data_IF_353892739458
#
_entry.id   IF_353892739458
#
_cell.length_a   1.000
_cell.length_b   1.000
_cell.length_c   1.000
_cell.angle_alpha   90.00
_cell.angle_beta   90.00
_cell.angle_gamma   90.00
#
_symmetry.space_group_name_H-M   'P 1'
#
loop_
_entity.id
_entity.type
_entity.pdbx_description
1 polymer ?
#
# COMPACT_ATOMS: atom_id res chain seq x y z
N UNK A 1 19.20 34.09 -10.76
CA UNK A 1 19.18 34.64 -10.35
C UNK A 1 18.27 35.78 -10.21
N UNK A 2 18.41 36.86 -11.29
CA UNK A 2 17.58 37.79 -11.10
C UNK A 2 15.81 37.54 -11.21
N UNK A 3 15.78 36.24 -11.70
CA UNK A 3 14.09 36.04 -11.90
C UNK A 3 13.61 35.68 -10.62
N UNK A 4 14.50 35.49 -9.69
CA UNK A 4 13.67 35.21 -8.01
C UNK A 4 14.33 36.33 -6.76
N UNK A 5 14.62 37.17 -8.18
CA UNK A 5 14.17 38.98 -7.27
C UNK A 5 16.20 39.22 -6.87
N UNK A 6 16.73 38.36 -6.93
CA UNK A 6 18.08 38.89 -6.59
C UNK A 6 19.56 39.42 -7.40
N UNK A 7 20.02 40.61 -7.02
CA UNK A 7 21.11 40.77 -7.74
C UNK A 7 22.71 39.50 -8.02
N UNK A 8 23.00 39.31 -9.45
CA UNK A 8 23.96 38.94 -9.48
C UNK A 8 25.43 39.63 -8.66
N UNK A 9 25.19 41.04 -8.81
CA UNK A 9 26.86 41.52 -7.84
C UNK A 9 26.14 42.79 -7.59
N UNK A 10 26.43 43.43 -6.68
CA UNK A 10 26.26 44.76 -6.03
C UNK A 10 26.35 46.14 -7.29
N UNK A 11 27.54 46.07 -8.36
CA UNK A 11 27.55 46.48 -9.73
C UNK A 11 25.81 46.66 -10.07
N UNK A 12 25.27 46.01 -10.14
CA UNK A 12 24.04 45.72 -10.68
C UNK A 12 22.57 46.36 -10.54
N UNK A 13 22.87 46.84 -8.80
CA UNK A 13 21.58 46.87 -8.27
C UNK A 13 21.23 48.07 -8.81
N UNK A 14 21.73 49.21 -9.54
CA UNK A 14 20.91 50.13 -9.84
C UNK A 14 20.30 50.10 -11.49
N UNK A 15 20.46 48.61 -11.99
CA UNK A 15 20.09 48.50 -13.01
C UNK A 15 18.65 47.91 -13.37
N UNK A 16 18.18 47.30 -12.44
CA UNK A 16 16.84 46.89 -12.85
C UNK A 16 16.35 46.92 -11.04
N UNK A 17 14.89 47.14 -11.18
CA UNK A 17 14.17 47.04 -9.97
C UNK A 17 13.78 45.70 -9.90
N UNK A 18 14.20 44.61 -9.43
CA UNK A 18 14.50 43.20 -8.63
C UNK A 18 13.24 43.07 -7.34
N UNK A 19 12.35 42.45 -7.59
CA UNK A 19 11.51 42.14 -6.65
C UNK A 19 11.74 40.71 -5.56
N UNK A 20 12.34 40.26 -4.48
CA UNK A 20 12.65 38.94 -3.95
C UNK A 20 11.81 37.91 -3.91
N UNK A 21 11.39 37.40 -4.77
CA UNK A 21 10.08 36.24 -4.60
C UNK A 21 9.65 35.02 -3.74
N UNK A 22 10.77 34.97 -2.71
CA UNK A 22 11.16 33.84 -1.41
C UNK A 22 11.29 34.25 -0.68
N UNK A 23 10.49 33.67 0.66
CA UNK A 23 10.97 34.02 1.78
C UNK A 23 11.01 32.45 2.74
N UNK A 24 11.98 32.39 3.50
CA UNK A 24 11.68 31.36 4.64
C UNK A 24 11.77 31.49 5.77
N UNK A 25 10.60 30.93 6.81
CA UNK A 25 9.70 31.55 7.75
C UNK A 25 10.04 30.14 8.80
N UNK A 26 10.12 30.68 9.89
CA UNK A 26 9.55 29.57 10.94
C UNK A 26 8.49 29.91 12.40
N UNK A 27 8.37 29.14 13.15
CA UNK A 27 7.99 29.94 14.63
C UNK A 27 8.27 29.72 15.68
N UNK A 28 8.72 30.65 16.69
CA UNK A 28 9.24 30.25 17.84
C UNK A 28 8.66 28.85 18.67
N UNK A 29 9.03 27.84 19.16
CA UNK A 29 8.27 26.96 19.85
C UNK A 29 8.53 26.67 21.63
N UNK A 30 9.60 27.66 21.80
CA UNK A 30 9.53 27.36 23.18
C UNK A 30 10.80 28.85 23.54
N UNK A 31 10.34 29.27 24.85
CA UNK A 31 11.45 31.00 25.41
C UNK A 31 11.37 30.40 26.85
N UNK A 32 12.69 30.67 26.88
CA UNK A 32 13.46 30.05 28.18
C UNK A 32 14.42 31.48 28.68
N UNK A 33 14.26 31.67 29.80
CA UNK A 33 15.12 32.59 30.74
C UNK A 33 16.33 32.15 31.16
N UNK A 34 17.89 32.46 30.75
CA UNK A 34 18.89 32.37 31.49
C UNK A 34 20.03 33.03 32.04
N UNK A 35 20.58 32.98 33.00
CA UNK A 35 21.31 33.77 34.16
C UNK A 35 22.94 33.85 32.84
N UNK A 36 23.39 34.69 33.58
CA UNK A 36 25.04 34.71 33.24
C UNK A 36 25.91 33.60 33.10
N UNK A 37 27.01 33.67 32.41
CA UNK A 37 28.16 32.17 32.65
C UNK A 37 26.89 30.88 32.03
N UNK A 38 26.07 30.89 31.36
CA UNK A 38 24.92 29.76 31.38
C UNK A 38 25.11 29.47 30.02
N UNK A 39 25.64 27.93 29.46
CA UNK A 39 26.49 27.44 27.99
C UNK A 39 24.82 27.37 27.00
N UNK A 40 24.79 27.40 26.28
CA UNK A 40 23.71 27.07 25.34
C UNK A 40 24.38 26.76 24.03
N UNK A 41 23.83 25.26 23.66
CA UNK A 41 24.02 24.53 22.18
C UNK A 41 25.00 23.72 22.85
N UNK A 42 25.35 22.39 21.72
CA UNK A 42 26.41 21.85 21.76
C UNK A 42 27.52 22.21 21.92
N UNK A 43 28.52 21.61 22.57
CA UNK A 43 29.91 21.52 22.33
C UNK A 43 29.92 23.13 23.37
N UNK A 44 29.13 23.62 23.99
CA UNK A 44 29.39 25.00 24.90
C UNK A 44 29.51 26.18 24.36
N UNK A 45 29.14 26.08 22.87
CA UNK A 45 29.92 27.26 21.89
C UNK A 45 29.58 28.80 21.93
N UNK A 46 28.57 28.87 23.16
CA UNK A 46 28.07 29.69 23.49
C UNK A 46 28.31 30.35 24.93
N UNK A 47 27.96 31.24 25.43
CA UNK A 47 28.28 31.30 27.71
C UNK A 47 27.44 32.74 27.02
N UNK A 48 26.42 32.86 27.97
CA UNK A 48 25.83 34.13 28.22
C UNK A 48 26.17 35.17 28.52
N UNK A 49 26.61 36.52 28.56
CA UNK A 49 27.68 37.73 29.34
C UNK A 49 26.63 38.23 30.05
N UNK A 50 25.22 38.15 30.08
CA UNK A 50 24.45 38.58 31.05
C UNK A 50 22.88 37.60 31.06
N UNK A 51 22.31 37.92 32.09
CA UNK A 51 21.01 37.17 31.89
C UNK A 51 20.35 37.73 30.57
N UNK A 52 19.56 36.50 29.73
CA UNK A 52 19.75 36.62 28.46
C UNK A 52 18.10 35.40 28.04
N UNK A 53 17.69 36.04 27.33
CA UNK A 53 15.79 35.20 26.87
C UNK A 53 16.48 34.79 25.85
N UNK A 54 15.79 33.43 25.31
CA UNK A 54 16.39 32.59 24.61
C UNK A 54 15.41 31.99 24.00
N UNK A 55 15.07 31.97 22.57
CA UNK A 55 14.08 31.24 21.77
C UNK A 55 14.85 29.99 21.21
N UNK A 56 13.58 28.74 21.39
CA UNK A 56 13.94 28.05 19.94
C UNK A 56 13.71 28.03 19.47
N UNK A 57 13.77 27.61 17.90
CA UNK A 57 13.30 27.71 16.59
C UNK A 57 13.61 26.22 16.06
N UNK A 58 12.22 25.84 15.40
CA UNK A 58 12.44 24.45 14.92
C UNK A 58 13.12 24.46 13.52
N UNK A 59 13.87 24.78 13.32
CA UNK A 59 14.59 24.37 12.16
C UNK A 59 16.45 24.42 12.41
N UNK A 60 17.17 23.51 11.68
CA UNK A 60 18.09 22.82 11.52
C UNK A 60 19.16 22.54 10.45
N UNK A 61 19.86 21.83 10.38
CA UNK A 61 21.05 21.55 9.04
C UNK A 61 20.40 20.33 8.29
N UNK A 62 19.50 19.75 9.08
CA UNK A 62 18.21 19.02 8.73
C UNK A 62 17.31 19.78 7.57
N UNK A 63 16.96 20.51 7.47
CA UNK A 63 16.26 21.62 6.97
C UNK A 63 17.50 22.85 5.98
N UNK A 64 18.38 21.99 6.16
CA UNK A 64 19.65 23.16 5.25
C UNK A 64 20.25 24.56 5.94
N UNK A 65 19.49 24.69 6.86
CA UNK A 65 19.75 25.83 7.85
C UNK A 65 21.35 25.60 8.13
N UNK A 66 22.59 25.78 7.36
CA UNK A 66 23.53 24.77 7.72
C UNK A 66 24.22 25.12 9.35
N UNK A 67 24.97 24.05 10.22
CA UNK A 67 25.73 24.33 10.83
C UNK A 67 27.00 25.52 10.96
N UNK A 68 27.42 26.38 9.70
CA UNK A 68 28.06 26.99 9.38
C UNK A 68 27.75 28.48 10.21
N UNK A 69 26.45 28.31 10.38
CA UNK A 69 25.42 29.60 10.52
C UNK A 69 25.30 29.60 12.09
N UNK A 70 26.20 28.82 12.70
CA UNK A 70 26.66 28.90 14.36
C UNK A 70 27.21 30.21 14.92
N UNK A 71 26.60 30.69 15.62
CA UNK A 71 26.79 31.75 16.45
C UNK A 71 27.09 33.10 15.69
N UNK A 72 26.96 33.06 14.30
CA UNK A 72 26.77 34.01 13.22
C UNK A 72 25.51 34.43 12.29
N UNK A 73 25.21 33.58 12.18
CA UNK A 73 23.48 33.96 11.24
C UNK A 73 22.76 34.85 12.69
N UNK A 74 21.80 35.09 11.73
CA UNK A 74 20.60 36.11 12.30
C UNK A 74 18.91 35.84 11.94
N UNK A 75 18.18 35.78 12.65
CA UNK A 75 17.05 35.99 11.65
C UNK A 75 16.21 37.15 12.21
N UNK A 76 14.75 37.36 11.75
CA UNK A 76 14.12 38.69 12.12
C UNK A 76 13.03 37.53 13.43
N UNK A 77 12.87 38.95 14.34
CA UNK A 77 11.49 38.48 14.79
C UNK A 77 10.94 39.61 15.48
N UNK A 78 9.37 40.10 14.73
CA UNK A 78 8.90 41.44 15.03
C UNK A 78 9.69 42.53 14.74
N UNK A 79 10.09 42.28 13.27
CA UNK A 79 10.81 43.17 12.85
C UNK A 79 11.81 43.50 13.49
N UNK A 80 12.54 43.06 14.25
CA UNK A 80 14.12 43.04 15.01
C UNK A 80 14.55 41.65 14.16
N UNK A 81 16.41 42.46 14.46
CA UNK A 81 17.52 41.09 13.89
C UNK A 81 17.84 41.04 14.78
N UNK A 82 17.61 39.50 15.22
CA UNK A 82 18.29 39.01 16.48
C UNK A 82 19.15 37.85 16.01
N UNK A 83 20.32 37.62 16.86
CA UNK A 83 21.40 36.63 16.60
C UNK A 83 20.90 34.69 16.85
N UNK A 84 21.48 34.43 15.83
CA UNK A 84 21.75 32.71 16.23
C UNK A 84 22.64 32.36 17.42
N UNK A 85 22.15 31.59 18.33
CA UNK A 85 23.44 31.70 19.53
C UNK A 85 23.66 30.25 19.96
N UNK A 86 24.51 29.71 20.08
CA UNK A 86 24.82 28.23 20.20
C UNK A 86 24.93 27.31 19.21
N UNK A 87 25.58 25.88 18.74
CA UNK A 87 25.65 25.65 17.48
C UNK A 87 24.27 25.22 17.25
N UNK A 88 24.33 25.15 15.61
CA UNK A 88 22.84 24.86 14.82
C UNK A 88 22.72 23.38 15.04
N UNK A 89 21.55 22.61 15.64
CA UNK A 89 21.41 21.30 15.43
C UNK A 89 20.54 20.52 14.29
N UNK A 90 20.27 19.18 14.32
CA UNK A 90 19.69 18.60 13.20
C UNK A 90 18.01 19.55 12.38
N UNK A 91 17.57 19.86 13.90
CA UNK A 91 16.25 20.16 13.70
C UNK A 91 15.98 21.66 14.62
N UNK A 92 16.77 22.12 15.00
CA UNK A 92 16.39 23.36 15.94
C UNK A 92 18.00 23.94 16.49
N UNK A 93 17.93 24.92 16.03
CA UNK A 93 18.76 26.44 16.76
C UNK A 93 18.30 27.36 17.97
N UNK A 94 18.86 28.00 18.74
CA UNK A 94 18.84 28.92 19.50
C UNK A 94 18.78 30.44 19.27
N UNK A 95 18.24 31.20 19.32
CA UNK A 95 18.21 32.84 18.77
C UNK A 95 18.18 33.69 20.43
N UNK A 96 19.38 34.76 20.21
CA UNK A 96 19.23 35.91 21.51
C UNK A 96 17.52 36.65 21.65
N UNK A 97 16.93 36.45 22.14
CA UNK A 97 15.27 37.46 22.15
C UNK A 97 15.30 38.51 22.89
N UNK A 98 16.58 38.43 24.19
CA UNK A 98 16.70 39.84 25.25
C UNK A 98 16.48 40.93 24.52
N UNK A 99 16.90 41.38 23.42
CA UNK A 99 16.33 42.29 22.96
C UNK A 99 14.74 42.95 22.57
N UNK A 100 13.77 42.31 22.78
CA UNK A 100 12.63 41.44 21.88
C UNK A 100 11.86 40.91 23.50
N UNK A 101 11.03 41.96 24.34
CA UNK A 101 10.71 41.75 25.69
C UNK A 101 8.92 41.72 25.43
N UNK A 102 8.25 41.47 24.19
CA UNK A 102 7.07 40.97 24.01
C UNK A 102 7.61 39.95 22.93
N UNK A 103 8.21 38.85 23.22
CA UNK A 103 8.79 37.89 22.30
C UNK A 103 7.60 37.05 22.65
N UNK A 104 6.92 36.20 22.10
CA UNK A 104 5.99 34.40 22.39
C UNK A 104 5.90 33.35 21.69
N UNK A 105 5.97 32.77 22.55
CA UNK A 105 5.69 31.32 21.70
C UNK A 105 4.38 31.76 20.38
N UNK A 106 5.32 31.15 19.15
CA UNK A 106 4.16 30.95 17.74
C UNK A 106 4.47 32.22 16.87
N UNK A 107 5.19 32.79 17.44
CA UNK A 107 5.88 34.23 16.23
C UNK A 107 6.50 33.77 15.82
N UNK A 108 6.03 34.75 14.72
CA UNK A 108 6.90 34.10 12.84
C UNK A 108 8.44 34.74 13.00
N UNK A 109 9.38 34.03 12.89
CA UNK A 109 10.42 33.93 12.68
C UNK A 109 11.08 33.94 11.21
N UNK A 110 11.26 34.97 10.89
CA UNK A 110 11.86 35.26 9.32
C UNK A 110 13.37 34.68 9.05
N UNK A 111 13.85 34.08 8.98
CA UNK A 111 15.32 33.47 8.59
C UNK A 111 16.22 33.61 6.73
N UNK A 112 15.07 34.26 5.91
CA UNK A 112 15.46 35.00 4.67
C UNK A 112 14.34 35.54 4.48
N UNK A 113 14.11 36.79 3.91
CA UNK A 113 13.03 37.25 3.37
C UNK A 113 12.88 38.65 4.24
N UNK A 114 12.01 39.88 4.26
CA UNK A 114 11.52 40.55 4.71
C UNK A 114 10.65 40.41 6.02
N UNK A 115 11.15 41.20 7.01
CA UNK A 115 9.53 41.13 8.08
C UNK A 115 9.82 42.86 8.78
N UNK A 116 8.25 44.00 8.57
CA UNK A 116 8.98 45.25 8.57
C UNK A 116 9.67 45.65 8.17
N UNK A 117 10.39 46.63 8.44
CA UNK A 117 11.40 47.24 7.63
C UNK A 117 12.94 46.54 7.59
N UNK A 118 12.96 45.51 8.40
CA UNK A 118 14.11 44.34 8.20
C UNK A 118 13.89 43.57 7.41
N UNK A 119 15.31 43.37 6.67
CA UNK A 119 15.18 42.08 5.73
C UNK A 119 16.45 41.06 5.58
N UNK A 120 16.44 39.74 5.52
CA UNK A 120 17.59 38.97 5.25
C UNK A 120 17.60 38.35 4.05
N UNK A 121 18.42 38.90 3.27
CA UNK A 121 18.77 38.32 1.59
C UNK A 121 19.70 37.42 1.75
N UNK A 122 19.14 36.49 0.08
CA UNK A 122 20.42 35.12 0.22
C UNK A 122 21.70 35.79 -0.35
N UNK A 123 21.94 37.20 -0.80
CA UNK A 123 23.38 37.90 -0.75
C UNK A 123 24.00 37.82 0.84
N UNK A 124 23.04 38.50 1.70
CA UNK A 124 23.41 38.74 3.00
C UNK A 124 24.03 37.22 3.56
N UNK A 125 23.30 36.54 3.37
CA UNK A 125 23.26 34.77 3.77
C UNK A 125 24.68 34.13 3.71
N UNK A 126 24.77 34.59 2.16
CA UNK A 126 26.10 33.92 1.26
C UNK A 126 27.07 34.39 1.59
N UNK A 127 27.55 36.37 1.54
CA UNK A 127 28.25 36.87 2.41
C UNK A 127 29.09 36.42 3.75
N UNK A 128 27.86 36.00 4.60
CA UNK A 128 28.31 35.67 5.75
C UNK A 128 28.91 34.23 6.12
N UNK A 129 28.56 33.49 5.20
CA UNK A 129 29.43 31.82 5.07
C UNK A 129 30.17 31.58 4.12
N UNK A 130 30.86 32.62 3.14
CA UNK A 130 31.77 32.47 2.28
C UNK A 130 31.10 32.00 0.94
N UNK A 131 29.75 31.89 1.13
CA UNK A 131 29.21 30.93 -0.38
C UNK A 131 28.69 32.13 -1.58
N UNK A 132 27.66 31.53 -2.39
CA UNK A 132 26.91 32.68 -3.21
C UNK A 132 25.29 32.29 -3.29
N UNK A 133 24.36 33.16 -3.59
CA UNK A 133 23.34 33.34 -3.23
C UNK A 133 23.01 31.98 -3.90
N UNK A 134 23.05 31.51 -5.11
CA UNK A 134 23.12 30.17 -6.01
C UNK A 134 22.91 29.23 -5.07
N UNK A 135 23.51 29.13 -4.29
CA UNK A 135 23.98 27.33 -3.13
C UNK A 135 22.92 27.99 -1.60
N UNK A 136 23.05 29.30 -1.30
CA UNK A 136 21.37 29.67 -0.35
C UNK A 136 20.41 29.50 -0.88
N UNK A 137 19.75 29.60 -2.06
CA UNK A 137 18.52 29.50 -2.40
C UNK A 137 18.21 27.74 -3.36
N UNK A 138 19.29 27.20 -3.35
CA UNK A 138 18.80 25.85 -3.47
C UNK A 138 18.87 25.13 -2.75
N UNK A 139 19.76 25.46 -1.26
CA UNK A 139 19.90 24.74 -0.31
C UNK A 139 18.87 25.16 0.83
N UNK A 140 18.36 26.29 1.22
CA UNK A 140 17.43 26.73 2.21
C UNK A 140 16.24 25.81 1.93
N UNK A 141 15.91 25.66 3.01
CA UNK A 141 14.25 24.93 2.91
C UNK A 141 13.83 23.75 2.28
N UNK A 142 15.01 22.57 2.57
CA UNK A 142 15.56 21.48 1.56
C UNK A 142 14.01 20.44 1.76
N UNK A 143 13.80 20.98 3.57
CA UNK A 143 12.50 19.29 3.95
C UNK A 143 11.60 20.27 4.31
N UNK A 144 11.38 21.75 3.96
CA UNK A 144 10.38 23.11 4.40
C UNK A 144 9.00 22.67 3.60
N UNK A 145 7.74 22.61 4.10
CA UNK A 145 6.55 23.07 2.64
C UNK A 145 6.96 24.08 1.80
N UNK A 146 6.43 23.89 0.31
CA UNK A 146 6.76 25.42 -0.21
C UNK A 146 5.07 26.07 -0.97
N UNK A 147 4.69 27.29 -0.57
CA UNK A 147 3.78 28.24 -0.26
C UNK A 147 4.00 28.88 -1.53
N UNK A 148 2.97 28.65 -2.77
CA UNK A 148 2.72 29.99 -4.12
C UNK A 148 2.02 30.50 -3.48
N UNK A 149 2.62 31.98 -3.94
CA UNK A 149 1.51 33.14 -3.76
C UNK A 149 1.27 33.70 -4.95
N UNK A 150 -0.04 33.58 -5.69
CA UNK A 150 -0.65 33.79 -6.80
C UNK A 150 -1.36 34.90 -6.28
N UNK A 151 -1.53 36.35 -6.77
CA UNK A 151 -2.51 37.59 -7.15
C UNK A 151 -3.23 37.54 -5.66
N UNK A 152 -2.16 37.26 -4.05
CA UNK A 152 -2.83 37.36 -3.02
C UNK A 152 -4.01 36.39 -2.60
N UNK A 153 -4.02 35.65 -3.30
CA UNK A 153 -4.54 34.39 -3.18
C UNK A 153 -3.81 33.21 -2.47
N UNK A 154 -3.85 32.69 -0.98
CA UNK A 154 -2.58 31.80 -0.50
C UNK A 154 -3.04 30.34 -1.06
N UNK A 155 -3.49 30.28 -2.39
CA UNK A 155 -3.95 28.88 -3.13
C UNK A 155 -2.67 28.11 -3.64
N UNK A 156 -1.90 27.16 -3.28
CA UNK A 156 -1.32 26.20 -3.34
C UNK A 156 -0.68 26.04 -2.33
N UNK A 157 -0.61 24.68 -1.52
CA UNK A 157 0.07 24.28 -0.77
C UNK A 157 0.57 23.09 -1.42
N UNK A 158 1.82 23.31 -1.53
CA UNK A 158 2.10 21.76 -2.60
C UNK A 158 3.63 21.44 -0.60
N UNK A 159 3.14 20.26 -0.07
CA UNK A 159 4.48 19.33 0.58
C UNK A 159 4.50 18.70 -0.28
N UNK A 160 5.70 18.27 -0.97
CA UNK A 160 6.71 17.07 -1.41
C UNK A 160 7.89 17.36 -1.27
N UNK A 161 8.33 16.63 -0.26
CA UNK A 161 9.45 16.11 0.22
C UNK A 161 9.13 14.60 -0.49
N UNK A 162 8.97 14.11 -1.65
CA UNK A 162 9.67 12.79 -1.67
C UNK A 162 10.88 13.50 -2.73
N UNK A 163 11.90 12.93 -2.51
CA UNK A 163 12.86 12.55 -3.79
C UNK A 163 12.14 11.87 -4.66
N UNK A 164 11.38 12.56 -5.53
CA UNK A 164 11.21 12.21 -6.97
C UNK A 164 11.63 13.04 -8.17
N UNK A 165 12.89 13.09 -8.20
CA UNK A 165 12.88 13.17 -9.84
C UNK A 165 13.07 11.70 -10.55
N UNK A 166 12.33 12.08 -11.44
CA UNK A 166 11.84 11.00 -12.73
C UNK A 166 12.45 11.58 -14.10
N UNK A 167 13.21 10.65 -14.74
CA UNK A 167 12.42 9.59 -15.84
C UNK A 167 13.61 8.57 -16.26
N UNK A 168 13.32 7.39 -16.51
CA UNK A 168 13.77 6.11 -16.90
C UNK A 168 15.13 5.74 -16.64
N UNK A 169 15.78 5.99 -15.66
CA UNK A 169 17.31 5.59 -14.95
C UNK A 169 16.45 4.91 -13.74
N UNK A 170 16.65 3.28 -13.66
CA UNK A 170 16.69 2.47 -12.76
C UNK A 170 15.62 1.92 -11.76
N UNK A 171 15.03 0.93 -12.03
CA UNK A 171 14.71 -0.41 -11.30
C UNK A 171 15.77 0.00 -10.22
N UNK A 172 15.06 -0.11 -9.02
CA UNK A 172 15.53 -0.85 -7.68
C UNK A 172 14.20 -0.53 -6.83
N UNK A 173 13.10 -1.85 -7.61
CA UNK A 173 12.37 -2.33 -6.53
C UNK A 173 12.66 -2.94 -5.55
N UNK A 174 13.97 -3.72 -5.44
CA UNK A 174 15.25 -3.88 -4.64
C UNK A 174 15.01 -2.96 -3.71
N UNK A 175 14.94 -1.24 -3.65
CA UNK A 175 15.15 -0.69 -2.44
C UNK A 175 13.97 -0.26 -2.25
N UNK A 176 12.63 -0.11 -2.78
CA UNK A 176 11.40 -0.16 -2.31
C UNK A 176 10.99 -1.18 -1.20
N UNK A 177 11.41 -2.11 -1.88
CA UNK A 177 11.19 -3.61 -1.09
C UNK A 177 12.23 -3.67 0.06
N UNK A 178 13.50 -3.55 0.01
CA UNK A 178 13.91 -3.50 1.43
C UNK A 178 13.39 -2.78 2.53
N UNK A 179 12.89 -1.15 2.48
CA UNK A 179 12.26 -0.54 2.63
C UNK A 179 11.16 -0.96 3.44
N UNK A 180 10.05 -1.53 3.06
CA UNK A 180 9.21 -1.83 2.78
C UNK A 180 9.12 -3.39 4.16
N UNK A 181 10.31 -4.01 3.35
CA UNK A 181 10.58 -5.46 3.91
C UNK A 181 11.20 -4.76 5.24
N UNK A 182 11.55 -3.91 6.01
CA UNK A 182 12.44 -3.33 7.11
C UNK A 182 11.43 -2.62 7.69
N UNK A 183 10.04 -2.06 7.20
CA UNK A 183 9.09 -1.87 8.11
C UNK A 183 7.97 -2.92 8.43
N UNK A 184 8.18 -4.00 7.88
CA UNK A 184 7.32 -5.29 8.13
C UNK A 184 7.85 -5.84 9.50
N UNK A 185 9.45 -5.95 9.05
CA UNK A 185 10.24 -6.40 10.35
C UNK A 185 10.50 -5.64 11.83
N UNK A 186 10.70 -4.13 11.35
CA UNK A 186 10.35 -3.27 12.47
C UNK A 186 8.94 -3.75 13.24
N UNK A 187 7.77 -3.55 12.45
CA UNK A 187 6.36 -3.70 13.27
C UNK A 187 6.48 -5.21 13.86
N UNK A 188 6.51 -6.31 13.14
CA UNK A 188 6.75 -7.71 13.79
C UNK A 188 7.72 -8.11 14.72
N UNK A 189 8.78 -7.11 14.89
CA UNK A 189 9.71 -7.34 16.08
C UNK A 189 10.85 -8.46 15.52
N UNK A 190 10.58 -9.03 14.72
CA UNK A 190 11.37 -10.03 14.39
C UNK A 190 11.33 -9.94 12.64
N UNK A 191 12.89 -10.23 12.07
CA UNK A 191 13.09 -10.70 11.02
C UNK A 191 12.28 -10.89 9.82
N UNK A 192 12.42 -12.56 10.26
CA UNK A 192 11.99 -14.05 9.91
C UNK A 192 10.66 -13.52 9.08
N UNK A 193 9.56 -12.87 10.63
CA UNK A 193 8.37 -12.70 10.36
C UNK A 193 8.05 -11.40 9.39
N UNK A 194 8.63 -10.13 9.41
CA UNK A 194 8.90 -9.47 8.49
C UNK A 194 8.62 -9.83 6.97
N UNK A 195 9.80 -10.67 6.57
CA UNK A 195 10.37 -11.51 5.78
C UNK A 195 9.10 -12.12 5.10
N UNK A 196 8.55 -12.44 5.63
CA UNK A 196 6.97 -13.71 5.75
C UNK A 196 5.62 -12.90 5.22
N UNK A 197 6.12 -11.47 6.20
CA UNK A 197 4.83 -10.47 5.63
C UNK A 197 5.25 -10.10 4.07
N UNK A 198 6.35 -9.55 3.56
CA UNK A 198 6.77 -9.19 2.97
C UNK A 198 6.28 -10.35 1.47
N UNK A 199 6.75 -11.75 1.63
CA UNK A 199 6.92 -12.21 0.35
C UNK A 199 5.48 -12.90 0.48
N UNK A 200 5.16 -13.01 1.25
CA UNK A 200 3.20 -14.31 2.07
C UNK A 200 2.64 -13.03 1.50
N UNK A 201 2.74 -11.83 1.90
CA UNK A 201 1.28 -10.87 1.75
C UNK A 201 1.69 -9.72 0.51
N UNK A 202 2.95 -9.00 0.68
CA UNK A 202 2.89 -7.79 0.40
C UNK A 202 3.46 -8.19 -1.46
N UNK A 203 4.44 -9.09 -1.43
CA UNK A 203 4.62 -9.31 -3.26
C UNK A 203 3.42 -10.12 -3.66
N UNK A 204 2.72 -11.71 -3.26
CA UNK A 204 2.13 -11.71 -3.48
C UNK A 204 0.85 -10.81 -3.97
N UNK A 205 0.15 -10.20 -2.88
CA UNK A 205 -0.60 -8.82 -3.79
C UNK A 205 0.02 -7.53 -4.29
N UNK A 206 0.51 -7.38 -4.80
CA UNK A 206 1.15 -5.96 -5.12
C UNK A 206 2.41 -6.17 -5.80
N UNK A 207 3.19 -7.37 -5.99
CA UNK A 207 4.42 -7.79 -6.91
C UNK A 207 4.40 -7.54 -8.33
N UNK A 208 3.15 -7.17 -8.58
CA UNK A 208 3.28 -7.55 -10.21
C UNK A 208 2.60 -6.16 -10.88
N UNK A 209 3.37 -5.56 -11.32
CA UNK A 209 2.35 -4.33 -11.48
C UNK A 209 0.91 -3.76 -12.46
N UNK A 210 0.14 -3.03 -11.40
CA UNK A 210 -0.88 -2.69 -11.36
C UNK A 210 -2.25 -3.79 -11.06
N UNK A 211 -1.63 -4.15 -9.85
CA UNK A 211 -2.52 -5.41 -8.88
C UNK A 211 -3.65 -4.67 -8.19
N UNK A 212 -4.81 -4.49 -8.51
CA UNK A 212 -5.67 -4.04 -7.14
C UNK A 212 -5.98 -4.67 -7.02
N UNK A 213 -5.82 -4.26 -5.29
CA UNK A 213 -6.41 -5.47 -3.85
C UNK A 213 -7.78 -5.37 -4.23
N UNK A 214 -8.48 -6.59 -4.52
CA UNK A 214 -9.80 -6.91 -4.16
C UNK A 214 -9.87 -7.60 -2.95
N UNK A 215 -10.54 -7.07 -2.13
CA UNK A 215 -10.94 -7.60 -0.79
C UNK A 215 -12.20 -8.25 -0.79
N UNK A 216 -12.09 -9.81 -0.14
CA UNK A 216 -13.66 -10.62 0.00
C UNK A 216 -14.67 -10.57 1.64
N UNK A 217 -15.24 -10.88 1.78
CA UNK A 217 -15.84 -10.81 2.91
C UNK A 217 -17.18 -12.34 2.78
N UNK A 218 -16.84 -12.71 3.83
CA UNK A 218 -18.16 -13.86 3.82
C UNK A 218 -17.81 -14.96 2.85
N UNK A 219 -16.68 -15.61 2.63
CA UNK A 219 -16.19 -16.03 1.91
C UNK A 219 -17.01 -17.87 2.02
N UNK A 220 -17.35 -18.52 1.03
CA UNK A 220 -18.17 -19.72 0.94
C UNK A 220 -17.75 -20.43 -0.14
N UNK A 221 -17.49 -22.11 0.14
CA UNK A 221 -17.19 -22.81 -0.78
C UNK A 221 -17.32 -24.01 -0.63
N UNK A 222 -18.99 -24.42 -1.24
CA UNK A 222 -19.49 -25.97 -0.79
C UNK A 222 -19.55 -26.66 -1.97
N UNK A 223 -19.15 -28.36 -1.49
CA UNK A 223 -18.08 -28.74 -2.21
C UNK A 223 -19.39 -29.84 -2.19
N UNK A 224 -19.79 -30.70 -2.99
CA UNK A 224 -20.99 -31.66 -3.14
C UNK A 224 -20.00 -32.83 -4.41
N UNK A 225 -19.93 -34.13 -3.48
CA UNK A 225 -19.35 -35.26 -4.43
C UNK A 225 -20.27 -35.96 -4.07
N UNK A 226 -20.84 -36.95 -5.72
CA UNK A 226 -21.52 -37.42 -5.79
C UNK A 226 -20.82 -38.73 -6.95
N UNK A 227 -21.23 -40.25 -6.87
CA UNK A 227 -21.14 -41.23 -7.52
C UNK A 227 -21.87 -40.74 -9.30
N UNK A 228 -21.59 -41.10 -10.50
CA UNK A 228 -21.90 -40.98 -11.53
C UNK A 228 -23.01 -42.15 -11.35
N UNK A 229 -24.24 -41.62 -11.85
CA UNK A 229 -25.80 -42.77 -11.51
C UNK A 229 -25.47 -43.18 -13.07
N UNK A 230 -25.26 -44.79 -13.17
CA UNK A 230 -25.17 -45.69 -14.26
C UNK A 230 -26.27 -45.65 -15.22
N UNK A 231 -26.19 -44.06 -15.87
CA UNK A 231 -27.75 -44.35 -16.29
C UNK A 231 -27.67 -45.35 -17.73
N UNK A 232 -29.26 -46.16 -17.38
CA UNK A 232 -29.06 -47.05 -18.97
C UNK A 232 -29.13 -46.02 -20.13
N UNK A 233 -27.74 -46.74 -20.81
CA UNK A 233 -27.81 -46.62 -22.07
C UNK A 233 -26.31 -46.36 -22.35
N UNK A 234 -26.13 -47.92 -22.97
CA UNK A 234 -24.20 -48.88 -23.28
C UNK A 234 -23.46 -47.46 -23.18
N UNK A 235 -22.67 -47.82 -22.58
CA UNK A 235 -20.77 -48.31 -22.86
C UNK A 235 -20.66 -48.27 -21.60
N UNK A 236 -20.61 -49.64 -21.20
CA UNK A 236 -19.78 -50.30 -20.09
C UNK A 236 -18.39 -50.05 -19.85
N UNK A 237 -17.73 -49.38 -19.37
CA UNK A 237 -16.07 -49.21 -19.32
C UNK A 237 -15.42 -47.76 -19.32
N UNK A 238 -16.15 -47.17 -18.63
CA UNK A 238 -15.97 -45.52 -18.21
C UNK A 238 -16.91 -45.30 -16.74
N UNK A 239 -17.70 -45.79 -16.58
CA UNK A 239 -18.62 -45.35 -15.17
C UNK A 239 -18.03 -45.21 -14.06
N UNK A 240 -16.86 -46.14 -13.16
CA UNK A 240 -16.79 -46.39 -12.26
C UNK A 240 -15.67 -45.57 -11.63
N UNK A 241 -15.21 -45.08 -12.21
CA UNK A 241 -13.76 -44.45 -12.28
C UNK A 241 -14.30 -42.58 -11.90
N UNK A 242 -14.98 -42.11 -12.36
CA UNK A 242 -15.35 -40.82 -11.79
C UNK A 242 -16.59 -40.03 -11.66
N UNK A 243 -16.21 -39.10 -10.47
CA UNK A 243 -16.75 -38.85 -9.48
C UNK A 243 -17.89 -37.56 -10.24
N UNK A 244 -18.84 -36.68 -10.26
CA UNK A 244 -19.77 -35.87 -10.12
C UNK A 244 -19.18 -34.57 -8.67
N UNK A 245 -18.71 -33.47 -9.54
CA UNK A 245 -18.26 -32.62 -8.46
C UNK A 245 -18.76 -31.61 -8.78
N UNK A 246 -19.90 -31.13 -7.58
CA UNK A 246 -21.04 -29.94 -7.24
C UNK A 246 -19.90 -29.04 -6.96
N UNK A 247 -19.55 -27.80 -6.79
CA UNK A 247 -18.86 -26.49 -6.32
C UNK A 247 -20.11 -25.43 -5.94
N UNK A 248 -20.27 -24.82 -5.34
CA UNK A 248 -20.69 -23.45 -5.13
C UNK A 248 -20.11 -23.07 -4.42
N UNK A 249 -19.55 -21.54 -4.94
CA UNK A 249 -18.74 -20.73 -4.31
C UNK A 249 -19.32 -19.54 -4.73
N UNK A 250 -19.51 -18.74 -3.25
CA UNK A 250 -19.97 -17.29 -2.95
C UNK A 250 -19.17 -16.04 -2.42
N UNK A 251 -19.45 -15.15 -2.47
CA UNK A 251 -18.70 -14.05 -1.47
C UNK A 251 -18.74 -12.46 -1.76
N UNK A 252 -18.85 -11.64 -1.01
CA UNK A 252 -18.99 -10.29 -1.32
C UNK A 252 -17.65 -9.68 -1.80
N UNK A 253 -17.92 -8.50 -2.65
CA UNK A 253 -16.92 -8.32 -3.18
C UNK A 253 -17.32 -6.23 -3.89
N UNK A 254 -16.78 -5.79 -3.82
CA UNK A 254 -16.91 -4.54 -4.60
C UNK A 254 -16.88 -4.48 -6.25
N UNK A 255 -18.15 -4.55 -6.54
CA UNK A 255 -18.34 -4.83 -8.49
C UNK A 255 -17.33 -3.80 -8.62
N UNK A 256 -16.49 -4.08 -10.04
CA UNK A 256 -15.81 -3.42 -10.86
C UNK A 256 -16.55 -3.25 -12.48
N UNK A 257 -16.44 -4.30 -12.65
CA UNK A 257 -17.27 -5.08 -14.47
C UNK A 257 -18.31 -5.45 -14.24
N UNK A 258 -18.86 -4.40 -15.71
CA UNK A 258 -20.16 -5.06 -15.69
C UNK A 258 -20.11 -6.26 -16.41
N UNK A 259 -18.97 -6.59 -17.57
CA UNK A 259 -18.88 -8.35 -17.75
C UNK A 259 -17.55 -8.80 -17.59
N UNK A 260 -17.72 -9.93 -16.91
CA UNK A 260 -16.42 -10.51 -16.62
C UNK A 260 -16.09 -12.21 -16.56
N UNK A 261 -15.13 -12.17 -16.79
CA UNK A 261 -14.95 -14.19 -17.14
C UNK A 261 -14.46 -14.91 -16.03
N UNK A 262 -15.23 -16.34 -15.69
CA UNK A 262 -14.52 -17.24 -15.21
C UNK A 262 -13.93 -18.37 -15.97
N UNK A 263 -12.44 -18.26 -15.99
CA UNK A 263 -11.44 -19.10 -16.51
C UNK A 263 -11.57 -20.10 -16.14
N UNK A 264 -11.36 -21.35 -16.81
CA UNK A 264 -10.95 -22.95 -16.84
C UNK A 264 -9.41 -22.82 -17.10
N UNK A 265 -8.86 -23.50 -16.45
CA UNK A 265 -7.05 -23.72 -17.25
C UNK A 265 -6.63 -25.25 -16.83
N UNK A 266 -5.86 -25.65 -17.41
CA UNK A 266 -5.56 -27.16 -17.36
C UNK A 266 -4.12 -27.26 -17.10
N UNK A 267 -3.27 -26.31 -17.00
CA UNK A 267 -2.12 -26.07 -16.60
C UNK A 267 -1.44 -24.70 -16.07
N UNK A 268 -0.36 -24.73 -15.04
CA UNK A 268 0.13 -23.38 -14.44
C UNK A 268 0.36 -22.05 -15.44
N UNK A 269 0.45 -22.56 -16.69
CA UNK A 269 0.89 -21.57 -17.46
C UNK A 269 -0.25 -20.68 -18.03
N UNK A 270 -1.83 -21.74 -17.82
CA UNK A 270 -2.93 -20.84 -18.81
C UNK A 270 -3.46 -20.49 -17.08
N UNK A 271 -3.16 -21.07 -15.38
CA UNK A 271 -3.44 -20.17 -15.10
C UNK A 271 -3.46 -19.17 -14.56
N UNK A 272 -1.82 -18.81 -14.67
CA UNK A 272 -0.68 -17.81 -14.16
C UNK A 272 -1.60 -16.76 -14.95
N UNK A 273 -2.04 -17.10 -16.80
CA UNK A 273 -2.31 -16.07 -17.33
C UNK A 273 -3.71 -15.45 -16.94
N UNK A 274 -4.80 -15.92 -16.27
CA UNK A 274 -5.88 -15.77 -16.06
C UNK A 274 -5.99 -14.77 -14.59
N UNK A 275 -4.74 -15.23 -14.08
CA UNK A 275 -4.32 -13.92 -12.77
C UNK A 275 -3.70 -12.74 -13.13
N UNK A 276 -3.26 -12.47 -14.53
CA UNK A 276 -2.74 -11.21 -15.37
C UNK A 276 -4.16 -10.56 -15.48
N UNK A 277 -5.53 -11.23 -16.08
CA UNK A 277 -6.26 -10.86 -16.10
C UNK A 277 -7.57 -9.96 -15.23
N UNK A 278 -7.48 -8.55 -15.39
CA UNK A 278 -8.53 -8.03 -14.10
C UNK A 278 -9.63 -8.15 -14.48
N UNK A 279 -10.46 -8.53 -15.95
CA UNK A 279 -12.01 -9.34 -16.15
C UNK A 279 -11.90 -10.38 -15.48
N UNK A 280 -10.85 -11.45 -15.47
CA UNK A 280 -11.45 -12.66 -14.63
C UNK A 280 -11.35 -12.57 -13.02
N UNK A 281 -13.24 -12.85 -13.01
CA UNK A 281 -13.39 -12.67 -11.18
C UNK A 281 -12.87 -14.16 -10.90
N UNK A 282 -13.02 -15.66 -11.59
CA UNK A 282 -12.75 -16.61 -10.78
C UNK A 282 -12.11 -17.36 -11.83
N UNK A 283 -11.32 -18.51 -10.80
CA UNK A 283 -10.20 -19.30 -11.22
C UNK A 283 -10.66 -20.86 -11.32
N UNK A 284 -11.02 -21.91 -11.89
CA UNK A 284 -10.46 -22.83 -12.03
C UNK A 284 -9.48 -23.76 -12.61
N UNK A 285 -8.82 -25.01 -11.83
CA UNK A 285 -7.54 -25.61 -12.42
C UNK A 285 -8.04 -26.79 -12.28
N UNK A 286 -8.24 -27.14 -13.55
CA UNK A 286 -8.86 -28.58 -13.96
C UNK A 286 -7.05 -29.56 -13.49
N UNK A 287 -7.43 -30.66 -12.95
CA UNK A 287 -5.93 -31.14 -13.17
C UNK A 287 -5.89 -32.32 -14.46
N UNK A 288 -4.72 -32.39 -15.24
CA UNK A 288 -4.34 -33.60 -15.59
C UNK A 288 -3.82 -34.67 -15.22
N UNK A 289 -4.64 -35.21 -14.84
CA UNK A 289 -3.93 -36.69 -14.76
C UNK A 289 -3.67 -37.74 -15.60
N UNK A 290 -3.02 -39.01 -15.94
CA UNK A 290 -3.28 -40.03 -16.61
C UNK A 290 -4.65 -40.31 -17.19
N UNK A 291 -5.51 -40.05 -16.48
CA UNK A 291 -7.21 -40.55 -16.74
C UNK A 291 -7.70 -39.12 -16.99
N UNK A 292 -7.68 -38.73 -18.18
CA UNK A 292 -8.20 -37.78 -18.86
C UNK A 292 -9.28 -37.10 -18.24
N UNK A 293 -9.47 -36.02 -17.53
CA UNK A 293 -11.11 -35.34 -17.74
C UNK A 293 -10.94 -34.12 -18.82
N UNK A 294 -11.84 -34.36 -19.73
CA UNK A 294 -12.05 -33.26 -20.74
C UNK A 294 -12.74 -32.12 -20.80
N UNK A 295 -12.14 -31.06 -21.91
CA UNK A 295 -13.13 -29.41 -21.36
C UNK A 295 -14.65 -29.71 -21.24
N UNK A 296 -15.15 -30.80 -22.20
CA UNK A 296 -16.64 -30.86 -21.54
C UNK A 296 -17.07 -30.98 -20.05
N UNK A 297 -16.59 -31.25 -19.51
CA UNK A 297 -15.86 -32.02 -18.25
C UNK A 297 -16.06 -30.83 -16.80
N UNK A 298 -15.96 -29.58 -17.32
CA UNK A 298 -15.92 -28.39 -16.86
C UNK A 298 -17.78 -27.19 -17.35
N UNK A 299 -18.06 -27.32 -16.43
CA UNK A 299 -19.68 -26.32 -16.84
C UNK A 299 -19.63 -25.43 -15.63
N UNK A 300 -19.78 -24.13 -15.97
CA UNK A 300 -20.47 -23.21 -15.10
C UNK A 300 -22.04 -23.17 -15.22
N UNK A 301 -22.89 -23.61 -14.49
CA UNK A 301 -23.95 -23.86 -14.33
C UNK A 301 -25.04 -22.15 -14.10
N UNK A 302 -24.65 -21.89 -13.11
CA UNK A 302 -25.27 -20.48 -12.53
C UNK A 302 -24.20 -19.46 -12.15
N UNK A 303 -24.48 -18.18 -12.39
CA UNK A 303 -23.89 -17.31 -11.84
C UNK A 303 -25.00 -15.95 -11.36
N UNK A 304 -24.69 -15.67 -10.21
CA UNK A 304 -25.77 -14.07 -9.82
C UNK A 304 -25.40 -13.64 -8.89
N UNK A 305 -25.71 -12.25 -8.79
CA UNK A 305 -24.66 -11.00 -8.42
C UNK A 305 -26.01 -10.84 -7.14
N UNK A 306 -26.22 -10.16 -5.91
CA UNK A 306 -27.01 -10.16 -5.15
C UNK A 306 -28.69 -11.15 -5.46
N UNK A 307 -28.61 -12.46 -5.77
CA UNK A 307 -29.85 -13.11 -6.31
C UNK A 307 -30.28 -13.06 -7.51
N UNK A 308 -29.72 -12.11 -8.36
CA UNK A 308 -29.75 -11.97 -9.77
C UNK A 308 -29.29 -12.62 -10.68
N UNK A 309 -29.55 -13.39 -11.52
CA UNK A 309 -28.83 -13.94 -12.36
C UNK A 309 -28.59 -12.98 -13.77
N UNK A 310 -27.15 -13.82 -13.88
CA UNK A 310 -26.24 -12.90 -14.87
C UNK A 310 -25.60 -14.65 -16.18
N UNK A 311 -26.55 -14.17 -16.94
CA UNK A 311 -26.26 -14.73 -18.32
C UNK A 311 -24.93 -15.60 -18.47
N UNK A 312 -24.66 -16.38 -19.61
CA UNK A 312 -23.36 -16.33 -19.77
C UNK A 312 -23.65 -16.13 -21.35
N UNK A 313 -22.95 -14.97 -21.95
CA UNK A 313 -23.03 -14.31 -23.15
C UNK A 313 -22.06 -14.72 -24.14
N UNK A 314 -20.99 -15.36 -23.68
CA UNK A 314 -20.38 -16.50 -24.58
C UNK A 314 -19.31 -17.59 -23.82
N UNK A 315 -18.91 -18.41 -24.14
CA UNK A 315 -18.40 -19.33 -23.77
C UNK A 315 -16.96 -19.93 -25.06
N UNK A 316 -16.15 -19.61 -24.83
CA UNK A 316 -14.51 -19.87 -25.72
C UNK A 316 -13.78 -20.59 -25.64
N UNK A 317 -12.66 -21.56 -26.20
CA UNK A 317 -11.60 -22.09 -25.93
C UNK A 317 -10.75 -21.42 -26.45
N UNK A 318 -9.69 -20.67 -25.35
CA UNK A 318 -8.82 -19.78 -26.35
C UNK A 318 -7.22 -20.58 -25.51
N UNK A 319 -6.28 -19.68 -26.15
CA UNK A 319 -5.20 -20.68 -25.98
C UNK A 319 -4.43 -20.43 -24.18
N UNK A 320 -5.28 -19.50 -23.50
CA UNK A 320 -5.18 -19.19 -21.91
C UNK A 320 -5.87 -20.36 -21.08
N UNK A 321 -7.16 -21.02 -21.89
CA UNK A 321 -7.49 -21.86 -21.67
C UNK A 321 -9.47 -21.84 -21.58
N UNK A 322 -9.75 -22.71 -21.21
CA UNK A 322 -11.63 -22.02 -21.04
C UNK A 322 -12.49 -21.10 -20.50
N UNK A 323 -12.65 -19.91 -21.58
CA UNK A 323 -13.18 -18.93 -21.09
C UNK A 323 -14.99 -18.91 -21.05
N UNK A 324 -15.35 -18.54 -19.73
CA UNK A 324 -16.64 -18.36 -19.93
C UNK A 324 -17.50 -16.97 -19.23
N UNK A 325 -17.74 -16.45 -20.59
CA UNK A 325 -17.94 -14.72 -20.06
C UNK A 325 -19.77 -14.26 -19.94
N UNK A 326 -19.33 -13.92 -18.87
CA UNK A 326 -21.13 -13.80 -18.30
C UNK A 326 -20.95 -11.75 -17.99
N UNK A 327 -22.26 -11.48 -18.07
CA UNK A 327 -22.85 -9.85 -18.42
C UNK A 327 -24.16 -9.66 -17.99
N UNK A 328 -24.33 -8.62 -17.47
CA UNK A 328 -26.13 -8.52 -17.82
C UNK A 328 -26.10 -6.83 -17.66
N UNK A 329 -27.03 -6.43 -17.86
CA UNK A 329 -27.55 -4.71 -18.38
C UNK A 329 -28.04 -4.35 -16.54
N UNK A 330 -28.50 -4.80 -15.74
CA UNK A 330 -28.53 -4.09 -13.86
C UNK A 330 -26.83 -4.51 -13.98
N UNK A 331 -26.39 -4.92 -14.34
CA UNK A 331 -24.70 -4.57 -13.26
C UNK A 331 -23.93 -3.28 -13.58
N UNK A 332 -24.39 -2.71 -14.61
CA UNK A 332 -24.02 -1.07 -14.86
C UNK A 332 -24.61 -0.54 -13.79
N UNK A 333 -25.58 -0.34 -12.49
CA UNK A 333 -26.21 0.47 -11.71
C UNK A 333 -25.31 0.16 -10.18
N UNK A 334 -24.70 -1.54 -10.23
CA UNK A 334 -24.39 -2.19 -8.96
C UNK A 334 -23.13 -1.47 -9.56
N UNK A 335 -22.54 -1.25 -10.34
CA UNK A 335 -20.85 -0.72 -10.40
C UNK A 335 -19.82 -0.04 -9.09
N UNK A 336 -19.22 -0.32 -8.36
CA UNK A 336 -18.38 0.52 -7.14
C UNK A 336 -19.33 -0.09 -5.95
N UNK A 337 -20.48 -0.59 -6.38
CA UNK A 337 -21.37 -1.15 -4.55
C UNK A 337 -20.58 -2.37 -4.31
N UNK A 338 -21.07 -3.05 -2.78
CA UNK A 338 -20.40 -3.96 -2.73
C UNK A 338 -21.63 -5.10 -2.65
N UNK A 339 -21.41 -6.55 -3.54
CA UNK A 339 -22.51 -6.89 -4.04
C UNK A 339 -22.09 -8.16 -3.51
N UNK A 340 -22.54 -9.40 -3.61
CA UNK A 340 -22.63 -10.93 -3.39
C UNK A 340 -22.64 -11.89 -4.57
N UNK A 341 -21.41 -12.45 -4.35
CA UNK A 341 -21.18 -12.60 -6.15
C UNK A 341 -21.13 -14.63 -5.95
N UNK A 342 -22.18 -15.30 -6.11
CA UNK A 342 -22.05 -16.66 -6.19
C UNK A 342 -22.07 -17.46 -7.68
N UNK A 343 -21.14 -18.42 -8.00
CA UNK A 343 -21.00 -19.50 -9.53
C UNK A 343 -21.64 -20.44 -8.62
N UNK A 344 -22.16 -21.03 -9.62
CA UNK A 344 -22.53 -22.75 -9.40
C UNK A 344 -21.79 -23.19 -10.66
N UNK A 345 -20.64 -24.33 -9.88
CA UNK A 345 -19.26 -25.38 -11.15
C UNK A 345 -20.12 -26.35 -11.20
N UNK A 346 -20.43 -27.16 -12.38
CA UNK A 346 -20.14 -28.44 -12.25
C UNK A 346 -18.77 -29.22 -12.89
N UNK A 347 -18.23 -30.30 -12.26
CA UNK A 347 -16.81 -30.84 -12.68
C UNK A 347 -16.91 -32.04 -12.55
N UNK A 348 -16.43 -33.07 -13.28
CA UNK A 348 -16.02 -34.19 -13.13
C UNK A 348 -14.81 -34.64 -12.93
N UNK A 349 -14.22 -35.72 -12.13
CA UNK A 349 -13.06 -35.59 -11.15
C UNK A 349 -12.97 -37.32 -11.54
N UNK A 350 -11.69 -37.81 -11.81
CA UNK A 350 -11.55 -38.74 -11.66
C UNK A 350 -11.17 -39.85 -10.44
N UNK A 351 -11.82 -40.51 -10.30
CA UNK A 351 -11.73 -41.42 -8.53
C UNK A 351 -10.17 -41.67 -8.14
N UNK A 352 -9.52 -42.25 -9.03
CA UNK A 352 -8.00 -42.53 -8.85
C UNK A 352 -7.17 -41.08 -8.21
N UNK A 353 -7.61 -39.62 -9.03
CA UNK A 353 -7.17 -38.62 -8.52
C UNK A 353 -7.71 -38.37 -6.69
N UNK A 354 -7.38 -38.56 -5.95
CA UNK A 354 -7.76 -38.73 -4.31
C UNK A 354 -7.60 -37.63 -4.05
N UNK A 355 -7.10 -36.45 -4.58
CA UNK A 355 -7.02 -34.81 -3.63
C UNK A 355 -8.24 -33.89 -4.28
N UNK A 356 -8.61 -33.25 -3.32
CA UNK A 356 -9.47 -31.66 -3.62
C UNK A 356 -8.94 -30.72 -2.77
N UNK A 357 -8.59 -29.95 -3.53
CA UNK A 357 -7.87 -28.43 -3.10
C UNK A 357 -8.45 -27.77 -3.07
N UNK A 358 -8.56 -26.39 -2.51
CA UNK A 358 -9.19 -25.17 -2.37
C UNK A 358 -8.11 -24.00 -2.01
N UNK A 359 -7.67 -23.22 -2.86
CA UNK A 359 -7.05 -22.31 -2.32
C UNK A 359 -7.82 -20.98 -2.63
N UNK A 360 -7.06 -20.12 -1.30
CA UNK A 360 -7.74 -18.45 -0.91
C UNK A 360 -6.63 -17.98 -1.69
N UNK A 361 -6.89 -17.09 -3.02
CA UNK A 361 -5.74 -16.50 -3.18
C UNK A 361 -6.17 -14.65 -2.99
N UNK A 362 -7.61 -14.63 -2.63
CA UNK A 362 -7.50 -13.21 -2.28
C UNK A 362 -7.60 -13.32 -0.65
N UNK A 363 -7.47 -11.74 -0.22
CA UNK A 363 -7.52 -11.94 1.32
C UNK A 363 -8.89 -11.32 1.38
N UNK A 364 -9.45 -12.45 2.43
CA UNK A 364 -10.89 -12.48 2.78
C UNK A 364 -11.16 -12.40 4.01
N UNK A 365 -11.88 -12.37 4.20
CA UNK A 365 -12.97 -11.75 5.61
C UNK A 365 -14.00 -12.86 6.13
N UNK A 366 -13.52 -13.55 6.82
CA UNK A 366 -14.31 -14.99 6.98
C UNK A 366 -14.09 -15.82 6.32
N UNK A 367 -14.34 -17.04 6.66
CA UNK A 367 -14.25 -18.07 5.55
C UNK A 367 -15.05 -19.64 6.00
N UNK A 368 -16.13 -20.10 4.89
CA UNK A 368 -16.42 -21.36 5.11
C UNK A 368 -16.55 -22.03 4.12
N UNK A 369 -15.43 -23.40 4.29
CA UNK A 369 -15.32 -24.17 3.57
C UNK A 369 -15.98 -25.57 3.99
N UNK A 370 -17.11 -26.12 2.79
CA UNK A 370 -17.64 -27.55 3.07
C UNK A 370 -17.31 -28.72 1.94
N UNK A 371 -16.61 -29.24 2.58
CA UNK A 371 -16.49 -30.87 1.56
C UNK A 371 -17.23 -32.06 2.02
N UNK A 372 -18.52 -31.81 1.18
CA UNK A 372 -19.95 -33.51 1.79
C UNK A 372 -19.49 -34.51 0.35
N UNK A 373 -19.21 -35.64 1.07
CA UNK A 373 -18.79 -36.43 0.15
C UNK A 373 -19.96 -38.44 1.17
N UNK A 374 -21.04 -37.43 1.29
CA UNK A 374 -22.06 -38.72 1.67
C UNK A 374 -22.20 -39.90 0.64
N UNK A 375 -22.44 -39.14 -0.74
CA UNK A 375 -22.75 -39.99 -1.58
C UNK A 375 -21.33 -40.46 -2.53
N UNK A 376 -20.13 -40.57 -2.10
CA UNK A 376 -19.54 -41.22 -2.65
C UNK A 376 -18.44 -42.72 -1.93
N UNK A 377 -19.48 -42.86 -0.67
CA UNK A 377 -19.06 -44.30 -0.06
C UNK A 377 -17.57 -44.06 0.68
N UNK A 378 -16.73 -43.17 0.61
CA UNK A 378 -15.76 -42.91 1.35
C UNK A 378 -15.14 -42.73 2.20
N UNK A 379 -14.51 -43.85 3.16
CA UNK A 379 -15.02 -44.32 4.38
C UNK A 379 -13.37 -43.25 5.43
N UNK A 380 -12.43 -42.73 4.22
CA UNK A 380 -11.65 -41.71 4.94
C UNK A 380 -11.65 -40.73 4.42
N UNK A 381 -11.97 -39.73 4.83
CA UNK A 381 -11.55 -38.31 4.41
C UNK A 381 -10.74 -37.33 5.40
N UNK A 382 -9.52 -36.86 5.13
CA UNK A 382 -9.03 -36.01 5.73
C UNK A 382 -8.83 -34.61 5.34
N UNK A 383 -8.60 -33.49 5.85
CA UNK A 383 -8.18 -32.34 5.64
C UNK A 383 -6.80 -32.08 5.93
N UNK A 384 -6.21 -31.37 4.72
CA UNK A 384 -4.79 -30.74 5.20
C UNK A 384 -4.83 -29.31 5.10
N UNK A 385 -5.30 -28.96 6.28
CA UNK A 385 -5.31 -27.45 5.98
C UNK A 385 -3.76 -26.61 5.85
N UNK A 386 -3.46 -25.13 5.40
CA UNK A 386 -2.48 -24.69 5.11
C UNK A 386 -2.50 -23.27 5.85
N UNK A 387 -2.68 -22.68 6.62
CA UNK A 387 -2.97 -21.11 6.40
C UNK A 387 -1.94 -20.30 6.89
N UNK A 388 -2.44 -19.10 6.33
CA UNK A 388 -0.67 -17.71 6.32
C UNK A 388 -1.18 -16.93 7.54
N UNK A 389 -0.56 -17.21 8.30
CA UNK A 389 -0.58 -16.08 9.66
C UNK A 389 -0.48 -16.35 11.10
N UNK A 390 -0.25 -15.38 12.11
CA UNK A 390 -0.30 -15.87 13.60
C UNK A 390 -1.19 -17.32 14.11
N UNK A 391 -2.68 -16.26 13.71
CA UNK A 391 -3.68 -17.62 14.49
C UNK A 391 -4.80 -18.08 13.60
N UNK A 392 -4.73 -18.24 12.37
CA UNK A 392 -5.86 -18.68 11.54
C UNK A 392 -6.55 -20.23 11.06
N UNK A 393 -5.94 -21.10 11.93
CA UNK A 393 -6.97 -22.29 11.69
C UNK A 393 -8.47 -21.95 11.92
N UNK A 394 -9.04 -22.86 10.86
CA UNK A 394 -10.38 -22.42 10.97
C UNK A 394 -10.66 -23.62 12.27
N UNK A 395 -11.67 -23.83 12.32
CA UNK A 395 -12.69 -24.65 13.00
C UNK A 395 -12.96 -25.97 12.23
N UNK A 396 -12.60 -26.85 12.91
CA UNK A 396 -12.59 -28.04 12.06
C UNK A 396 -14.10 -28.64 12.40
N UNK A 397 -15.03 -29.11 11.53
CA UNK A 397 -16.12 -29.80 12.08
C UNK A 397 -16.45 -30.94 11.34
N UNK A 398 -16.46 -32.47 11.76
CA UNK A 398 -16.08 -33.36 10.62
C UNK A 398 -17.63 -34.35 11.18
N UNK A 399 -18.22 -34.75 10.31
CA UNK A 399 -19.20 -35.81 10.07
C UNK A 399 -18.83 -36.98 9.41
N UNK A 400 -18.25 -38.24 9.99
CA UNK A 400 -17.86 -39.35 9.25
C UNK A 400 -18.32 -39.72 8.66
N UNK A 401 -18.02 -39.73 7.34
CA UNK A 401 -19.12 -40.38 5.68
C UNK A 401 -20.04 -39.63 5.44
N UNK A 402 -19.97 -38.49 5.44
CA UNK A 402 -20.83 -37.26 5.22
C UNK A 402 -20.15 -36.06 5.09
N UNK A 403 -19.24 -34.87 5.93
CA UNK A 403 -19.00 -34.07 5.56
C UNK A 403 -17.64 -33.46 6.30
N UNK A 404 -16.76 -32.83 5.64
CA UNK A 404 -15.92 -31.66 6.47
C UNK A 404 -16.17 -30.56 6.41
N UNK A 405 -15.92 -29.60 7.44
CA UNK A 405 -16.48 -28.18 7.16
C UNK A 405 -15.37 -27.35 8.16
N UNK A 406 -14.59 -26.47 7.54
CA UNK A 406 -13.33 -25.45 7.86
C UNK A 406 -14.59 -24.32 8.13
N UNK A 407 -14.59 -23.39 9.34
CA UNK A 407 -14.51 -22.65 9.67
C UNK A 407 -14.14 -21.38 10.46
N UNK A 408 -14.12 -20.03 9.63
CA UNK A 408 -13.41 -19.19 9.89
C UNK A 408 -14.28 -17.43 10.74
N UNK A 409 -14.18 -17.15 11.15
CA UNK A 409 -15.24 -15.99 11.93
C UNK A 409 -15.35 -15.10 11.26
N UNK A 410 -16.82 -14.32 10.92
CA UNK A 410 -16.37 -13.13 10.21
C UNK A 410 -15.48 -11.65 10.15
N UNK A 411 -14.70 -11.95 11.34
CA UNK A 411 -14.08 -10.90 11.94
C UNK A 411 -12.72 -11.39 11.75
N UNK A 412 -12.30 -12.53 11.19
CA UNK A 412 -10.93 -13.23 10.89
C UNK A 412 -10.70 -12.71 9.69
N UNK A 413 -8.88 -12.68 9.52
CA UNK A 413 -8.45 -12.40 8.50
C UNK A 413 -7.86 -13.15 8.06
N UNK A 414 -8.69 -14.09 6.49
CA UNK A 414 -7.39 -15.32 6.08
C UNK A 414 -7.05 -14.78 4.62
N UNK A 415 -5.48 -14.79 4.45
CA UNK A 415 -4.42 -14.30 3.70
C UNK A 415 -4.42 -15.06 2.77
N UNK A 416 -3.95 -14.32 1.47
CA UNK A 416 -3.46 -15.64 0.15
C UNK A 416 -2.24 -16.20 0.71
N UNK A 417 -2.01 -17.67 -0.16
CA UNK A 417 -1.33 -18.68 0.52
C UNK A 417 -1.86 -19.42 1.32
N UNK A 418 -3.48 -19.45 1.80
CA UNK A 418 -3.70 -20.21 2.93
C UNK A 418 -4.96 -21.39 1.66
N UNK A 419 -5.52 -21.95 2.59
CA UNK A 419 -6.24 -23.04 1.58
C UNK A 419 -6.19 -24.36 2.38
N UNK A 420 -7.41 -25.38 1.73
CA UNK A 420 -6.95 -27.20 2.31
C UNK A 420 -7.31 -28.11 0.85
N UNK A 421 -6.26 -29.03 1.52
CA UNK A 421 -6.33 -30.00 0.22
C UNK A 421 -7.01 -31.05 1.48
N UNK A 422 -8.41 -31.65 0.08
CA UNK A 422 -9.17 -32.83 0.96
C UNK A 422 -8.55 -33.50 0.43
N UNK A 423 -8.15 -35.20 0.99
CA UNK A 423 -7.46 -36.47 0.68
C UNK A 423 -8.17 -37.35 0.59
N UNK A 424 -8.72 -38.46 -0.06
CA UNK A 424 -9.66 -39.70 0.35
C UNK A 424 -8.65 -40.49 0.38
N UNK A 425 -9.14 -42.08 0.99
CA UNK A 425 -8.88 -43.24 0.34
C UNK A 425 -9.75 -44.06 -0.97
N UNK A 426 -8.42 -43.95 -2.01
CA UNK A 426 -9.59 -45.25 -3.03
C UNK A 426 -9.92 -46.44 -3.19
#
# INVERSE_FOLDING_TARGET
>A
LMSYGIYPSPETMDKADLLPVMSFKTRIVLLKDFPKGYSIGYNRTYITDKATRIATIPIGYGDSYGVILSNQGEVLIRGKRVPVIGRVSMDMCTVDVSGIPDCQVGDEVVLMGRQGQESISANEIAGRVGSISYEILCALGKRAPRLFIHKGKADTVLPRLRRIYIPDEERSIDRIDSIIRQCFQTRARSEELGDAIYYEMFETLFGKEDRQLELREDFRYDITVAEVDAGKNGTAARSDDVLNVTTRVSYKKTLKNNAFVIGCAFDNEQLAAFFEDPRCEYRWLMSRGEHLVLERDFRVARVSIDDVDVPIISTEMTSRGYEVWCSHEDLREKLNTQVEVAIEIFTKKSRANNIFSVYVVYPTRGLDISFNYEQTGFRHVREVSFFAGKHPYPEVIREKGKYIRLRAPNHTWVFPNSGVTFVWDT
#
